data_IF_755214272941
#
_entry.id   IF_755214272941
#
_cell.length_a   1.000
_cell.length_b   1.000
_cell.length_c   1.000
_cell.angle_alpha   90.00
_cell.angle_beta   90.00
_cell.angle_gamma   90.00
#
_symmetry.space_group_name_H-M   'P 1'
#
loop_
_entity.id
_entity.type
_entity.pdbx_description
1 polymer ?
#
# COMPACT_ATOMS: atom_id res chain seq x y z
N UNK A 1 12.21 -5.06 -7.83
CA UNK A 1 12.21 -3.98 -8.20
C UNK A 1 12.66 -2.92 -7.65
N UNK A 2 13.62 -2.04 -8.39
CA UNK A 2 14.48 -1.29 -7.83
C UNK A 2 13.82 0.07 -7.53
N UNK A 3 13.51 0.64 -6.00
CA UNK A 3 13.08 1.75 -5.85
C UNK A 3 14.20 3.19 -5.60
N UNK A 4 14.01 4.12 -5.92
CA UNK A 4 14.33 5.24 -6.04
C UNK A 4 13.97 6.02 -4.62
N UNK A 5 15.16 6.05 -3.78
CA UNK A 5 14.70 6.89 -2.67
C UNK A 5 15.07 8.18 -2.50
N UNK A 6 14.13 9.08 -2.56
CA UNK A 6 14.62 10.70 -2.40
C UNK A 6 15.24 11.10 -0.69
N UNK A 7 15.60 12.18 -0.69
CA UNK A 7 16.41 12.36 0.58
C UNK A 7 15.68 13.04 1.39
N UNK A 8 14.15 13.44 1.11
CA UNK A 8 13.42 14.34 1.84
C UNK A 8 11.72 13.56 1.60
N UNK A 9 11.93 12.50 1.85
CA UNK A 9 10.58 11.61 2.44
C UNK A 9 11.13 10.16 3.05
N UNK A 10 10.18 10.33 4.60
CA UNK A 10 10.00 8.96 4.93
C UNK A 10 9.00 8.47 4.94
N UNK A 11 9.05 8.12 3.67
CA UNK A 11 8.01 7.42 2.68
C UNK A 11 8.13 6.86 1.06
N UNK A 12 7.60 5.41 1.22
CA UNK A 12 8.30 4.74 0.05
C UNK A 12 6.39 4.37 -0.78
N UNK A 13 5.91 4.77 -1.95
CA UNK A 13 5.03 4.34 -2.19
C UNK A 13 5.35 3.44 -3.59
N UNK A 14 4.15 2.09 -2.98
CA UNK A 14 4.77 0.91 -3.76
C UNK A 14 3.35 1.12 -4.68
N UNK A 15 3.31 -0.01 -6.41
CA UNK A 15 2.24 -0.66 -6.98
C UNK A 15 2.58 -1.12 -7.18
N UNK A 16 1.54 -2.65 -7.29
CA UNK A 16 1.87 -3.81 -7.68
C UNK A 16 1.47 -4.12 -9.15
N UNK A 17 1.86 -5.18 -9.84
CA UNK A 17 1.69 -5.71 -11.14
C UNK A 17 1.17 -6.96 -11.16
N UNK A 18 0.40 -7.15 -12.63
CA UNK A 18 -0.27 -8.19 -12.48
C UNK A 18 0.22 -9.97 -12.58
N UNK A 19 -0.51 -10.14 -12.38
CA UNK A 19 -0.60 -12.19 -12.34
C UNK A 19 -2.12 -12.87 -12.08
N UNK A 20 -2.82 -12.97 -13.38
CA UNK A 20 -4.24 -13.14 -13.69
C UNK A 20 -4.06 -14.89 -13.08
N UNK A 21 -5.05 -14.97 -11.93
CA UNK A 21 -5.55 -16.44 -12.28
C UNK A 21 -7.33 -16.80 -11.95
N UNK A 22 -7.88 -17.06 -12.75
CA UNK A 22 -9.51 -17.22 -12.91
C UNK A 22 -9.77 -18.31 -11.91
N UNK A 23 -10.09 -18.44 -10.64
CA UNK A 23 -10.57 -19.25 -10.21
C UNK A 23 -12.26 -19.05 -9.67
N UNK A 24 -13.87 -20.08 -10.25
CA UNK A 24 -14.62 -19.59 -9.60
C UNK A 24 -15.03 -20.17 -8.50
N UNK A 25 -15.25 -19.01 -7.63
CA UNK A 25 -15.65 -19.51 -6.21
C UNK A 25 -16.67 -18.26 -5.62
N UNK A 26 -18.07 -18.92 -5.95
CA UNK A 26 -19.44 -17.92 -5.35
C UNK A 26 -19.36 -17.88 -3.89
N UNK A 27 -18.56 -16.60 -3.22
CA UNK A 27 -18.92 -16.43 -1.93
C UNK A 27 -19.84 -15.16 -2.32
N UNK A 28 -20.94 -15.33 -2.25
CA UNK A 28 -22.27 -14.21 -2.43
C UNK A 28 -21.94 -13.04 -1.49
N UNK A 29 -21.46 -13.52 -0.11
CA UNK A 29 -21.60 -12.53 0.78
C UNK A 29 -20.54 -12.40 1.55
N UNK A 30 -20.24 -11.39 2.47
CA UNK A 30 -18.91 -10.48 3.06
C UNK A 30 -18.88 -11.66 4.54
N UNK A 31 -17.80 -12.05 4.52
CA UNK A 31 -17.88 -12.81 5.81
C UNK A 31 -17.84 -11.53 7.39
N UNK A 32 -17.61 -10.22 7.22
CA UNK A 32 -17.24 -9.31 7.95
C UNK A 32 -18.51 -8.51 8.48
N UNK A 33 -19.39 -7.99 7.51
CA UNK A 33 -20.40 -7.37 6.61
C UNK A 33 -22.03 -8.06 6.78
N UNK A 34 -21.72 -9.49 6.00
CA UNK A 34 -22.97 -10.11 5.21
C UNK A 34 -23.82 -9.53 4.12
N UNK A 35 -22.80 -8.54 3.63
CA UNK A 35 -23.34 -7.92 2.16
C UNK A 35 -22.78 -8.67 1.21
N UNK A 36 -23.34 -8.29 0.07
CA UNK A 36 -23.05 -8.82 -1.39
C UNK A 36 -21.95 -8.49 -1.78
N UNK A 37 -20.97 -9.33 -2.33
CA UNK A 37 -19.34 -9.43 -2.53
C UNK A 37 -19.21 -9.72 -3.86
N UNK A 38 -18.95 -8.55 -5.13
CA UNK A 38 -18.29 -8.92 -6.29
C UNK A 38 -17.17 -9.32 -6.49
N UNK A 39 -16.19 -9.98 -5.21
CA UNK A 39 -14.89 -10.63 -5.96
C UNK A 39 -14.47 -11.21 -4.71
N UNK A 40 -13.45 -11.98 -4.47
CA UNK A 40 -12.40 -12.84 -4.05
C UNK A 40 -11.98 -11.91 -2.76
N UNK A 41 -12.71 -12.34 -1.37
CA UNK A 41 -11.42 -11.25 -0.48
C UNK A 41 -12.35 -10.82 0.46
N UNK A 42 -11.95 -9.63 1.37
CA UNK A 42 -12.98 -8.63 1.85
C UNK A 42 -14.03 -7.83 1.01
N UNK A 43 -15.12 -7.25 1.42
CA UNK A 43 -15.90 -6.39 0.34
C UNK A 43 -15.52 -4.98 0.66
N UNK A 44 -15.62 -4.43 -0.49
CA UNK A 44 -15.02 -3.09 -0.57
C UNK A 44 -15.65 -2.15 0.54
N UNK A 45 -16.37 -2.08 1.24
CA UNK A 45 -17.09 -1.12 2.31
C UNK A 45 -16.73 -1.64 3.54
N UNK A 46 -16.28 -3.08 3.46
CA UNK A 46 -15.10 -3.64 4.85
C UNK A 46 -13.50 -3.02 4.95
N UNK A 47 -13.07 -2.99 3.32
CA UNK A 47 -11.66 -2.40 2.61
C UNK A 47 -11.49 -0.88 3.38
N UNK A 48 -12.37 -0.14 2.86
CA UNK A 48 -12.99 1.19 2.90
C UNK A 48 -12.98 1.43 4.55
N UNK A 49 -13.84 0.78 5.63
CA UNK A 49 -13.97 1.16 6.50
C UNK A 49 -12.39 0.80 7.41
N UNK A 50 -11.77 -0.28 7.13
CA UNK A 50 -10.76 -0.49 8.05
C UNK A 50 -9.46 0.11 7.10
N UNK A 51 -9.33 1.08 6.34
CA UNK A 51 -8.42 2.28 5.51
C UNK A 51 -8.97 3.41 6.42
N UNK A 52 -9.96 3.57 6.51
CA UNK A 52 -10.47 5.02 7.78
C UNK A 52 -10.36 4.68 8.97
N UNK A 53 -10.51 2.79 9.69
CA UNK A 53 -9.58 2.96 10.65
C UNK A 53 -7.81 3.54 10.74
N UNK A 54 -7.38 3.17 10.02
CA UNK A 54 -5.96 3.45 10.25
C UNK A 54 -5.76 4.80 9.18
N UNK A 55 -6.56 5.63 8.73
CA UNK A 55 -5.89 6.95 8.93
C UNK A 55 -5.43 7.92 9.44
N UNK A 56 -5.45 7.46 10.58
CA UNK A 56 -4.84 8.63 11.86
C UNK A 56 -3.39 7.89 12.08
N UNK A 57 -2.95 6.83 11.69
CA UNK A 57 -1.83 6.30 11.60
C UNK A 57 -0.85 6.34 10.39
N UNK A 58 -1.85 6.48 9.58
CA UNK A 58 -0.97 6.62 8.28
C UNK A 58 -0.72 8.50 7.79
N UNK A 59 -0.17 8.97 8.62
CA UNK A 59 0.15 10.20 8.38
C UNK A 59 1.70 10.60 8.27
N UNK A 60 2.17 11.01 7.43
CA UNK A 60 3.38 11.32 7.21
C UNK A 60 4.41 12.55 7.70
N UNK A 61 3.05 13.56 7.95
CA UNK A 61 3.27 14.85 9.07
C UNK A 61 2.90 15.94 7.75
N UNK A 62 2.47 15.59 6.20
CA UNK A 62 2.33 16.27 5.04
C UNK A 62 1.33 15.90 4.84
N UNK A 63 -0.10 16.89 5.00
CA UNK A 63 -1.20 17.23 5.06
C UNK A 63 -1.71 16.83 3.37
N UNK A 64 -0.56 16.86 2.36
CA UNK A 64 -1.04 17.01 0.65
C UNK A 64 -0.82 15.30 0.52
N UNK A 65 0.25 14.68 0.73
CA UNK A 65 0.63 13.59 0.74
C UNK A 65 -0.55 12.76 1.32
N UNK A 66 -0.64 12.56 2.74
CA UNK A 66 -1.64 11.98 3.78
C UNK A 66 -3.22 12.09 2.52
N UNK A 67 -3.29 13.12 1.96
CA UNK A 67 -4.93 13.38 1.95
C UNK A 67 -4.78 13.14 0.17
N UNK A 68 -3.92 12.38 -0.68
CA UNK A 68 -3.72 12.08 -1.57
C UNK A 68 -3.11 10.68 -1.63
N UNK A 69 -3.27 9.98 -0.29
CA UNK A 69 -2.65 8.15 0.05
C UNK A 69 -4.51 7.70 0.16
N UNK A 70 -4.94 8.76 1.22
CA UNK A 70 -6.69 8.54 2.07
C UNK A 70 -7.95 8.66 0.47
N UNK A 71 -7.20 9.14 -0.77
CA UNK A 71 -7.78 9.75 -1.95
C UNK A 71 -7.44 8.45 -2.83
N UNK A 72 -6.59 8.14 -2.74
CA UNK A 72 -6.46 6.36 -3.81
C UNK A 72 -6.93 5.39 -3.03
N UNK A 73 -6.87 5.31 -1.55
CA UNK A 73 -7.57 4.03 -0.96
C UNK A 73 -9.34 4.20 -1.10
N UNK A 74 -9.61 5.41 -0.83
CA UNK A 74 -11.24 5.05 -0.84
C UNK A 74 -11.76 4.92 -2.30
N UNK A 75 -11.37 5.80 -3.53
CA UNK A 75 -11.34 5.09 -4.78
C UNK A 75 -11.20 3.90 -5.06
N UNK A 76 -10.61 3.29 -4.57
CA UNK A 76 -9.84 2.10 -5.20
C UNK A 76 -10.82 1.07 -5.73
N UNK A 77 -10.52 -0.17 -7.06
CA UNK A 77 -11.59 -0.79 -7.57
C UNK A 77 -11.34 -2.16 -7.32
N UNK A 78 -10.04 -2.40 -6.72
CA UNK A 78 -9.28 -3.44 -6.05
C UNK A 78 -8.08 -3.37 -5.64
N UNK A 79 -7.84 -4.55 -4.87
CA UNK A 79 -6.73 -4.43 -3.73
C UNK A 79 -4.95 -4.41 -4.13
N UNK A 80 -5.30 -3.90 -5.29
CA UNK A 80 -3.76 -3.37 -6.27
C UNK A 80 -3.93 -1.74 -6.38
N UNK A 81 -5.04 -1.21 -6.57
CA UNK A 81 -5.41 0.51 -7.06
C UNK A 81 -5.35 1.16 -6.30
N UNK A 82 -4.48 0.70 -4.85
CA UNK A 82 -4.25 2.26 -3.81
C UNK A 82 -2.66 2.23 -3.28
N UNK A 83 -2.73 3.25 -3.02
CA UNK A 83 -1.11 3.54 -2.38
C UNK A 83 -1.03 3.12 -0.80
N UNK A 84 -0.05 2.57 -0.29
CA UNK A 84 0.08 2.29 0.97
C UNK A 84 1.49 2.92 1.70
N UNK A 85 0.84 3.49 3.15
CA UNK A 85 1.78 4.20 3.80
C UNK A 85 2.31 3.12 4.58
N UNK A 86 4.10 3.31 4.60
CA UNK A 86 4.83 2.53 5.14
C UNK A 86 5.72 3.15 5.87
N UNK A 87 5.55 3.02 7.81
CA UNK A 87 6.51 3.85 7.85
C UNK A 87 8.04 3.13 7.91
N UNK A 88 9.24 4.05 8.16
CA UNK A 88 10.36 3.55 7.93
C UNK A 88 10.74 2.43 8.88
N UNK A 89 10.60 2.27 9.83
CA UNK A 89 10.67 1.28 11.07
C UNK A 89 10.11 -0.02 10.43
N UNK A 90 9.14 -0.32 9.39
CA UNK A 90 8.98 -1.26 8.82
C UNK A 90 10.19 -2.35 8.02
N UNK A 91 10.90 -1.54 7.20
CA UNK A 91 11.91 -2.02 6.43
C UNK A 91 13.36 -2.09 7.27
N UNK A 92 13.38 -3.94 6.98
CA UNK A 92 14.77 -4.03 7.44
C UNK A 92 16.15 -4.21 6.73
N UNK A 93 17.37 -3.84 7.08
CA UNK A 93 18.37 -4.56 6.04
C UNK A 93 18.44 -3.52 4.82
N UNK A 94 18.33 -2.26 5.68
CA UNK A 94 18.71 -0.97 4.82
C UNK A 94 19.94 -1.01 4.31
N UNK A 95 20.12 -1.22 3.11
CA UNK A 95 21.77 -1.40 2.53
C UNK A 95 21.65 0.05 1.28
N UNK A 96 22.79 0.37 1.41
CA UNK A 96 23.32 1.27 0.42
C UNK A 96 23.69 0.80 -1.02
N UNK A 97 22.80 0.48 -1.74
CA UNK A 97 23.07 -0.19 -3.10
C UNK A 97 23.45 1.02 -4.38
N UNK A 98 24.04 1.91 -4.03
CA UNK A 98 24.47 2.91 -5.37
C UNK A 98 24.53 4.12 -4.50
N UNK A 99 26.26 4.34 -4.66
CA UNK A 99 26.84 5.71 -4.31
C UNK A 99 27.16 6.53 -4.87
N UNK A 100 26.41 6.35 -5.91
CA UNK A 100 27.34 6.84 -7.96
C UNK A 100 26.23 7.95 -8.23
N UNK A 101 25.46 8.69 -7.85
CA UNK A 101 24.78 9.58 -8.43
C UNK A 101 25.07 11.10 -7.85
N UNK A 102 25.28 12.77 -8.80
CA UNK A 102 25.48 13.66 -7.85
C UNK A 102 24.42 14.24 -7.12
N UNK A 103 23.12 13.72 -7.03
CA UNK A 103 21.95 14.35 -6.04
C UNK A 103 21.27 13.46 -5.48
N UNK A 104 21.10 11.64 -5.35
CA UNK A 104 20.46 11.08 -4.92
C UNK A 104 21.32 9.82 -4.32
N UNK A 105 21.00 9.51 -3.06
CA UNK A 105 21.22 7.94 -2.44
C UNK A 105 20.60 6.96 -2.31
N UNK A 106 20.73 5.60 -3.51
CA UNK A 106 19.54 4.55 -3.27
C UNK A 106 19.79 3.66 -2.32
N UNK A 107 18.90 2.95 -1.57
CA UNK A 107 19.14 2.13 -1.07
C UNK A 107 17.69 0.71 -1.25
N UNK A 108 18.35 -0.23 -0.93
CA UNK A 108 17.16 -1.29 -0.85
C UNK A 108 17.20 -1.70 0.84
N UNK A 109 15.91 -2.49 0.98
CA UNK A 109 15.09 -2.73 2.18
C UNK A 109 14.44 -3.80 1.91
N UNK A 110 14.29 -4.49 2.99
CA UNK A 110 13.32 -5.92 3.40
C UNK A 110 12.11 -4.88 3.85
N UNK A 111 11.03 -5.42 3.06
CA UNK A 111 9.59 -5.08 3.85
C UNK A 111 9.14 -5.63 4.90
N UNK A 112 9.10 -5.73 6.15
CA UNK A 112 9.07 -7.00 7.10
C UNK A 112 7.59 -7.50 7.09
N UNK A 113 6.80 -7.07 7.06
CA UNK A 113 5.21 -7.46 7.08
C UNK A 113 5.32 -7.31 5.75
N UNK A 114 5.74 -7.41 4.70
CA UNK A 114 5.18 -7.09 3.31
C UNK A 114 3.73 -6.44 2.73
N UNK A 115 3.56 -6.34 1.31
CA UNK A 115 2.32 -6.08 1.08
C UNK A 115 1.60 -6.32 1.50
N UNK A 116 0.11 -5.76 1.73
CA UNK A 116 -1.16 -6.50 1.92
C UNK A 116 -2.14 -6.88 0.69
#
# INVERSE_FOLDING_TARGET
MSFQLNRDQNSVMIQKGELNRKNNLNFERCLDCDKEKSNIGLCKECEINAFKENFKNWTCGNLEIDNFIRHTQLNSTGSEDYLEFIEFEQFDLVENTYKGGAFSTIFSAIWIEGPR
#
